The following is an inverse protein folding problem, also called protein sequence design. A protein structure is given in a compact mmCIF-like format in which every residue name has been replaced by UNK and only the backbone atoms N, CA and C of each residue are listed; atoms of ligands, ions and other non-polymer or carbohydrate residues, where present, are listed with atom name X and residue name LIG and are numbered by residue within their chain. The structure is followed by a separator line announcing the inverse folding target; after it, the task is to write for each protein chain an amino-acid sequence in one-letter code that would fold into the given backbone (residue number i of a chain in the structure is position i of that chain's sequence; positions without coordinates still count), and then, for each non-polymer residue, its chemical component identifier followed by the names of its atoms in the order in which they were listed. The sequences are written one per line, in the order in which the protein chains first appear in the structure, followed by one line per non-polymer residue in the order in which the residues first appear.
data_IF_043134338365
#
_entry.id   IF_043134338365
#
_cell.length_a   1.000
_cell.length_b   1.000
_cell.length_c   1.000
_cell.angle_alpha   90.00
_cell.angle_beta   90.00
_cell.angle_gamma   90.00
#
_symmetry.space_group_name_H-M   'P 1'
#
loop_
_entity.id
_entity.type
_entity.pdbx_description
1 polymer ?
#
# COMPACT_ATOMS: atom_id res chain seq x y z
N UNK A 1 -6.92 11.25 4.44
CA UNK A 1 -8.62 11.89 4.76
C UNK A 1 -9.23 11.25 3.55
N UNK A 2 -9.48 9.87 3.08
CA UNK A 2 -10.36 9.44 2.22
C UNK A 2 -11.90 9.91 2.40
N UNK A 3 -12.92 10.40 1.41
CA UNK A 3 -13.94 10.65 0.84
C UNK A 3 -14.59 12.36 2.15
N UNK A 4 -13.58 12.94 2.38
CA UNK A 4 -13.73 14.14 3.08
C UNK A 4 -14.26 14.76 2.23
N UNK A 5 -15.68 15.75 2.36
CA UNK A 5 -15.77 16.78 2.20
C UNK A 5 -15.49 18.38 2.15
N UNK A 6 -14.29 18.56 2.50
CA UNK A 6 -13.91 19.05 3.32
C UNK A 6 -12.44 19.30 1.98
N UNK A 7 -12.67 20.96 1.48
CA UNK A 7 -12.05 21.29 0.51
C UNK A 7 -11.17 22.24 0.62
N UNK A 8 -9.63 22.00 0.30
CA UNK A 8 -8.46 22.47 0.45
C UNK A 8 -8.48 24.08 -0.13
N UNK A 9 -8.14 24.88 0.67
CA UNK A 9 -8.72 26.44 0.34
C UNK A 9 -7.64 26.58 -0.92
N UNK A 10 -8.34 27.84 -1.81
CA UNK A 10 -7.66 28.38 -2.89
C UNK A 10 -5.92 28.63 -2.87
N UNK A 11 -6.14 29.69 -1.59
CA UNK A 11 -4.76 30.11 -1.50
C UNK A 11 -4.00 29.16 -1.22
N UNK A 12 -4.08 27.90 -0.41
CA UNK A 12 -3.28 26.81 -0.26
C UNK A 12 -2.94 26.03 -1.36
N UNK A 13 -4.00 25.51 -2.51
CA UNK A 13 -3.65 25.35 -3.74
C UNK A 13 -3.20 25.25 -4.61
N UNK A 14 -3.36 26.94 -5.17
CA UNK A 14 -2.49 27.81 -5.58
C UNK A 14 -0.77 27.56 -5.46
N UNK A 15 -0.41 26.58 -4.39
CA UNK A 15 0.57 26.62 -4.42
C UNK A 15 1.24 24.94 -5.19
N UNK A 16 0.21 24.36 -5.73
CA UNK A 16 0.59 22.82 -6.47
C UNK A 16 0.09 23.17 -7.54
N UNK A 17 1.16 22.16 -8.64
CA UNK A 17 0.76 22.01 -9.91
C UNK A 17 -0.67 21.10 -10.22
N UNK A 18 -1.43 20.53 -9.22
CA UNK A 18 -2.38 19.81 -9.70
C UNK A 18 -3.64 20.74 -8.57
N UNK A 19 -3.46 22.11 -8.64
CA UNK A 19 -4.12 23.16 -8.22
C UNK A 19 -5.87 23.09 -8.74
N UNK A 20 -5.82 22.31 -9.75
CA UNK A 20 -7.30 22.05 -10.68
C UNK A 20 -8.57 21.54 -9.81
N UNK A 21 -7.96 20.76 -8.59
CA UNK A 21 -8.43 19.73 -8.03
C UNK A 21 -7.48 20.58 -6.85
N UNK A 22 -8.92 20.49 -5.76
CA UNK A 22 -9.27 21.06 -4.11
C UNK A 22 -9.53 19.86 -3.27
N UNK A 23 -9.86 18.39 -3.91
CA UNK A 23 -9.63 17.03 -3.08
C UNK A 23 -8.09 16.94 -2.46
N UNK A 24 -8.20 16.72 -1.07
CA UNK A 24 -7.25 17.20 -0.32
C UNK A 24 -5.78 15.53 -0.84
N UNK A 25 -6.66 14.47 -1.57
CA UNK A 25 -6.25 13.26 -1.15
C UNK A 25 -5.55 13.55 -2.71
N UNK A 26 -5.66 14.63 -3.59
CA UNK A 26 -5.13 14.55 -4.91
C UNK A 26 -3.60 14.95 -4.69
N UNK A 27 -4.14 16.85 -4.01
CA UNK A 27 -3.01 17.44 -3.33
C UNK A 27 -1.77 17.00 -2.65
N UNK A 28 -2.17 15.96 -1.90
CA UNK A 28 -1.20 15.03 -0.91
C UNK A 28 -0.46 14.15 -1.90
N UNK A 29 -1.05 13.87 -2.83
CA UNK A 29 0.16 12.73 -4.11
C UNK A 29 1.37 13.83 -4.44
N UNK A 30 0.65 15.07 -4.92
CA UNK A 30 1.92 16.33 -4.94
C UNK A 30 2.88 16.48 -3.78
N UNK A 31 2.37 16.81 -2.48
CA UNK A 31 3.15 16.79 -1.48
C UNK A 31 4.01 15.85 -1.31
N UNK A 32 3.39 14.84 -1.29
CA UNK A 32 4.57 13.20 -1.27
C UNK A 32 5.30 14.06 -2.02
N UNK A 33 5.31 13.91 -3.28
CA UNK A 33 6.37 14.15 -4.41
C UNK A 33 7.66 14.97 -3.86
N UNK A 34 7.11 16.38 -3.30
CA UNK A 34 7.70 17.51 -2.97
C UNK A 34 8.70 16.90 -1.92
N UNK A 35 8.37 16.22 -0.65
CA UNK A 35 8.98 15.59 0.56
C UNK A 35 10.06 13.71 0.08
N UNK A 36 10.23 13.67 -1.42
CA UNK A 36 10.48 13.01 -1.52
C UNK A 36 12.24 13.38 -2.44
N UNK A 37 13.63 12.90 -2.14
CA UNK A 37 14.82 13.05 -3.21
C UNK A 37 14.34 12.41 -4.25
N UNK A 38 14.81 12.60 -5.62
CA UNK A 38 14.84 11.66 -6.61
C UNK A 38 15.82 10.78 -6.59
N UNK A 39 14.60 9.80 -7.08
CA UNK A 39 15.10 8.23 -6.78
C UNK A 39 13.92 7.38 -5.78
N UNK A 40 13.99 8.60 -4.72
CA UNK A 40 12.67 7.98 -3.60
C UNK A 40 11.69 7.56 -3.82
N UNK A 41 11.55 6.73 -2.80
CA UNK A 41 10.34 5.70 -3.08
C UNK A 41 8.68 6.05 -1.90
N UNK A 42 7.97 5.64 -2.65
CA UNK A 42 6.90 5.79 -1.63
C UNK A 42 5.96 4.58 -1.79
N UNK A 43 5.53 4.44 -0.90
CA UNK A 43 3.46 3.60 -0.42
C UNK A 43 3.00 4.96 -0.08
N UNK A 44 1.53 4.64 -1.14
CA UNK A 44 0.45 5.54 -0.95
C UNK A 44 -0.97 4.64 -1.53
N UNK A 45 -2.04 5.02 -0.24
CA UNK A 45 -3.15 4.47 -0.33
C UNK A 45 -4.18 5.41 -1.03
N UNK A 46 -4.49 5.54 -2.28
CA UNK A 46 -5.59 6.30 -2.67
C UNK A 46 -7.10 5.85 -2.94
N UNK A 47 -8.24 6.23 -3.07
CA UNK A 47 -9.12 5.85 -3.52
C UNK A 47 -9.02 5.75 -4.95
N UNK A 48 -9.98 4.50 -5.50
CA UNK A 48 -9.70 4.05 -6.68
C UNK A 48 -10.76 4.80 -7.64
N UNK A 49 -11.47 5.77 -6.79
CA UNK A 49 -11.94 7.46 -7.98
C UNK A 49 -11.05 7.69 -8.76
N UNK A 50 -9.53 8.19 -8.17
CA UNK A 50 -8.49 8.55 -8.81
C UNK A 50 -7.93 7.88 -9.84
N UNK A 51 -7.99 6.41 -9.75
CA UNK A 51 -7.52 5.75 -10.52
C UNK A 51 -8.61 5.46 -11.75
N UNK A 52 -9.68 4.80 -11.31
CA UNK A 52 -10.15 4.95 -12.56
C UNK A 52 -11.47 5.65 -12.86
N UNK A 53 -11.83 7.04 -12.48
CA UNK A 53 -12.26 8.05 -12.76
C UNK A 53 -12.09 8.64 -14.47
N UNK A 54 -12.37 9.16 -15.24
CA UNK A 54 -11.96 9.95 -16.43
C UNK A 54 -11.87 10.79 -15.81
N UNK A 55 -12.42 11.67 -15.00
CA UNK A 55 -11.97 13.07 -14.56
C UNK A 55 -10.93 12.95 -14.05
N UNK A 56 -9.93 12.37 -13.79
CA UNK A 56 -8.73 12.12 -13.06
C UNK A 56 -7.79 11.57 -14.16
N UNK A 57 -8.37 11.61 -14.96
CA UNK A 57 -7.18 11.39 -16.33
C UNK A 57 -5.71 12.28 -16.24
N UNK A 58 -5.92 13.66 -16.09
CA UNK A 58 -4.85 14.66 -15.63
C UNK A 58 -3.83 14.27 -14.63
N UNK A 59 -4.96 13.88 -13.80
CA UNK A 59 -3.58 13.25 -11.81
C UNK A 59 -3.04 12.17 -12.43
N UNK A 60 -3.44 11.13 -12.67
CA UNK A 60 -2.65 10.06 -13.39
C UNK A 60 -1.66 10.40 -14.53
N UNK A 61 -1.80 11.24 -15.41
CA UNK A 61 -1.15 11.59 -16.50
C UNK A 61 0.45 12.16 -15.52
N UNK A 62 0.23 12.92 -14.61
CA UNK A 62 0.98 13.75 -13.95
C UNK A 62 1.91 12.70 -12.70
N UNK A 63 1.15 12.01 -12.21
CA UNK A 63 1.91 10.81 -11.66
C UNK A 63 2.71 10.27 -12.48
N UNK A 64 2.58 9.63 -13.73
CA UNK A 64 3.39 8.80 -14.66
C UNK A 64 4.44 10.16 -15.01
N UNK A 65 4.23 10.84 -15.14
CA UNK A 65 5.48 12.09 -15.61
C UNK A 65 6.47 12.15 -14.30
N UNK A 66 5.70 12.29 -13.47
CA UNK A 66 6.70 12.42 -11.94
C UNK A 66 7.45 11.36 -11.58
N UNK A 67 6.41 10.50 -11.78
CA UNK A 67 6.65 8.82 -10.85
C UNK A 67 7.31 7.81 -11.94
N UNK A 68 7.88 6.53 -11.30
CA UNK A 68 7.92 4.97 -12.05
C UNK A 68 6.37 4.82 -11.33
N UNK A 69 5.75 4.05 -11.59
CA UNK A 69 4.78 3.05 -10.84
C UNK A 69 5.71 1.84 -10.77
N UNK A 70 5.83 1.11 -9.36
CA UNK A 70 6.79 0.01 -9.35
C UNK A 70 5.54 -0.67 -8.92
N UNK A 71 4.56 -0.96 -8.31
CA UNK A 71 3.64 -1.56 -7.82
C UNK A 71 2.05 -1.26 -7.94
N UNK A 72 0.71 -1.94 -8.28
CA UNK A 72 -0.21 -1.33 -7.83
C UNK A 72 -1.19 -2.42 -7.41
N UNK A 73 -1.62 -2.04 -6.47
CA UNK A 73 -2.40 -3.65 -5.37
C UNK A 73 -3.38 -2.87 -4.86
N UNK A 74 -4.49 -3.54 -5.53
CA UNK A 74 -6.23 -3.38 -4.87
C UNK A 74 -6.75 -3.85 -3.49
N UNK A 75 -7.36 -2.97 -2.79
CA UNK A 75 -7.61 -3.71 -1.90
C UNK A 75 -9.31 -4.12 -2.01
N UNK A 76 -9.74 -4.74 -1.17
CA UNK A 76 -11.01 -4.34 -0.83
C UNK A 76 -11.33 -3.84 -0.02
N UNK A 77 -12.99 -3.41 -0.10
CA UNK A 77 -13.87 -2.02 0.56
C UNK A 77 -13.51 -2.60 2.43
N UNK A 78 -13.32 -3.79 2.87
CA UNK A 78 -13.20 -4.68 3.97
C UNK A 78 -12.03 -3.67 4.42
N UNK A 79 -10.52 -3.29 3.59
CA UNK A 79 -9.57 -3.06 4.52
C UNK A 79 -9.77 -1.53 5.29
N UNK A 80 -10.67 -0.39 4.83
CA UNK A 80 -11.29 0.43 5.70
C UNK A 80 -12.37 0.29 6.79
N UNK A 81 -12.75 -0.69 6.35
CA UNK A 81 -14.13 -0.45 6.82
C UNK A 81 -14.04 -1.14 8.75
N UNK A 82 -15.04 -0.54 9.75
CA UNK A 82 -16.11 0.02 9.11
C UNK A 82 -15.82 1.82 9.37
N UNK A 83 -14.77 2.41 9.44
CA UNK A 83 -14.55 3.76 9.37
C UNK A 83 -14.64 4.17 8.30
N UNK A 84 -14.66 3.61 6.83
CA UNK A 84 -14.29 4.55 5.30
C UNK A 84 -15.24 3.13 4.40
N UNK A 85 -15.81 3.54 3.64
CA UNK A 85 -16.27 2.37 2.95
C UNK A 85 -16.18 3.07 1.42
N UNK A 86 -14.73 2.91 1.13
CA UNK A 86 -14.21 3.51 0.07
C UNK A 86 -13.39 2.56 -0.30
N UNK A 87 -13.66 1.78 -1.73
CA UNK A 87 -12.53 1.30 -2.08
C UNK A 87 -11.39 1.36 -2.82
N UNK A 88 -10.03 1.32 -2.09
CA UNK A 88 -8.80 1.75 -2.43
C UNK A 88 -7.64 0.81 -2.78
N UNK A 89 -6.56 1.29 -3.90
CA UNK A 89 -5.58 0.45 -3.96
C UNK A 89 -4.12 1.11 -3.34
N UNK A 90 -3.11 0.50 -3.27
CA UNK A 90 -2.31 0.87 -2.74
C UNK A 90 -1.07 0.47 -3.81
N UNK A 91 -0.50 1.83 -4.09
CA UNK A 91 0.38 2.24 -4.83
C UNK A 91 2.09 2.26 -4.33
N UNK A 92 2.76 1.72 -5.17
CA UNK A 92 4.46 1.77 -4.95
C UNK A 92 4.94 2.90 -5.99
N UNK A 93 5.37 3.61 -5.58
CA UNK A 93 6.05 4.64 -6.79
C UNK A 93 7.68 5.18 -6.83
N UNK A 94 8.11 5.30 -7.42
CA UNK A 94 9.56 5.68 -7.31
C UNK A 94 9.57 7.71 -7.99
N UNK A 95 10.06 8.28 -7.40
CA UNK A 95 10.12 9.73 -7.98
C UNK A 95 10.79 9.47 -9.15
N UNK A 96 11.05 9.91 -10.59
CA UNK A 96 12.02 9.95 -11.12
C UNK A 96 13.11 11.06 -10.87
N UNK A 97 14.14 10.75 -11.66
CA UNK A 97 14.82 11.97 -11.48
C UNK A 97 14.52 13.15 -12.75
N UNK A 98 15.56 13.93 -12.81
CA UNK A 98 15.72 14.84 -14.13
C UNK A 98 15.84 14.60 -15.39
N UNK A 99 16.35 13.58 -15.41
CA UNK A 99 17.03 12.43 -16.68
C UNK A 99 15.55 12.19 -17.14
N UNK A 100 15.55 10.94 -16.26
CA UNK A 100 13.91 10.12 -16.24
C UNK A 100 12.81 10.79 -16.50
N UNK A 101 12.59 11.88 -16.19
CA UNK A 101 11.60 13.40 -16.77
C UNK A 101 11.51 13.80 -18.24
N UNK A 102 12.82 13.63 -18.59
CA UNK A 102 12.74 13.98 -20.15
C UNK A 102 12.29 12.81 -20.94
N UNK A 103 12.21 11.68 -20.43
CA UNK A 103 11.95 10.53 -21.13
C UNK A 103 10.26 10.48 -21.56
N UNK A 104 9.88 10.44 -22.76
CA UNK A 104 8.07 10.34 -22.93
C UNK A 104 7.80 9.32 -21.98
N UNK A 105 6.91 9.53 -21.19
CA UNK A 105 6.27 8.26 -20.32
C UNK A 105 5.78 7.25 -20.92
N UNK A 106 5.42 7.40 -22.52
CA UNK A 106 4.70 6.31 -23.39
C UNK A 106 5.62 5.53 -24.37
N UNK A 107 6.87 6.06 -24.36
CA UNK A 107 7.88 5.31 -24.65
C UNK A 107 8.87 4.18 -23.66
N UNK A 108 8.46 4.74 -22.18
CA UNK A 108 9.21 4.05 -21.53
C UNK A 108 8.41 2.82 -21.12
N UNK A 109 9.37 1.42 -21.26
CA UNK A 109 8.96 0.28 -21.03
C UNK A 109 9.57 -0.07 -19.94
N UNK A 110 8.91 -0.28 -18.94
CA UNK A 110 9.39 -1.25 -17.89
C UNK A 110 7.92 -2.33 -17.07
N UNK A 111 8.44 -3.42 -16.26
CA UNK A 111 7.67 -4.21 -15.36
C UNK A 111 6.72 -3.40 -14.50
N UNK A 112 5.45 -3.59 -14.39
CA UNK A 112 4.98 -3.21 -13.06
C UNK A 112 3.88 -4.58 -12.44
N UNK A 113 4.60 -4.75 -11.15
CA UNK A 113 3.74 -5.73 -10.61
C UNK A 113 2.43 -4.89 -10.27
N UNK A 114 1.21 -5.95 -10.58
CA UNK A 114 -0.33 -5.95 -10.11
C UNK A 114 -0.51 -7.50 -9.20
N UNK A 115 -1.48 -6.85 -8.17
CA UNK A 115 -2.20 -7.66 -7.24
C UNK A 115 -3.50 -7.27 -6.64
N UNK A 116 -4.09 -8.22 -6.77
CA UNK A 116 -5.63 -7.58 -5.79
C UNK A 116 -5.61 -8.67 -5.23
N UNK A 117 -5.49 -7.86 -3.58
CA UNK A 117 -6.22 -8.68 -2.07
C UNK A 117 -7.66 -8.87 -2.00
N UNK A 118 -8.09 -10.06 -2.13
CA UNK A 118 -9.54 -10.53 -1.45
C UNK A 118 -9.91 -10.47 -0.30
N UNK A 119 -8.34 -10.64 0.28
CA UNK A 119 -8.78 -10.67 1.87
C UNK A 119 -7.82 -9.91 2.54
N UNK A 120 -8.18 -9.00 3.57
CA UNK A 120 -7.36 -8.39 4.40
C UNK A 120 -7.75 -8.54 6.21
N UNK A 121 -7.88 -10.00 6.54
CA UNK A 121 -8.26 -10.72 7.89
C UNK A 121 -9.08 -9.82 9.03
N UNK A 122 -10.14 -8.94 8.31
CA UNK A 122 -11.48 -8.74 9.07
C UNK A 122 -12.67 -8.25 7.79
N UNK A 123 -13.95 -8.65 8.90
CA UNK A 123 -15.04 -8.35 7.92
C UNK A 123 -15.39 -6.80 8.04
N UNK A 124 -16.43 -6.90 7.67
CA UNK A 124 -17.39 -5.68 7.35
C UNK A 124 -17.28 -4.96 8.43
N UNK A 125 -17.57 -5.76 9.49
CA UNK A 125 -17.70 -4.97 10.70
C UNK A 125 -15.99 -4.22 11.56
N UNK A 126 -14.91 -4.92 11.19
CA UNK A 126 -14.06 -4.58 11.75
C UNK A 126 -13.80 -5.89 12.57
N UNK A 127 -14.13 -7.14 12.67
CA UNK A 127 -13.98 -8.30 13.36
C UNK A 127 -12.58 -9.44 12.90
N UNK A 128 -11.45 -9.92 13.42
CA UNK A 128 -11.00 -9.90 12.82
C UNK A 128 -11.08 -11.55 12.34
N UNK A 129 -10.87 -12.37 11.24
CA UNK A 129 -11.09 -13.09 10.53
C UNK A 129 -9.86 -14.45 10.25
N UNK A 130 -9.86 -15.52 11.01
CA UNK A 130 -8.85 -16.29 10.81
C UNK A 130 -8.93 -17.37 10.10
N UNK A 131 -8.04 -17.63 9.55
CA UNK A 131 -7.84 -19.09 8.71
C UNK A 131 -8.58 -20.18 9.11
N UNK A 132 -9.68 -20.97 8.48
CA UNK A 132 -10.01 -22.17 8.51
C UNK A 132 -10.02 -23.12 7.61
N UNK A 133 -10.57 -24.65 8.21
CA UNK A 133 -10.30 -25.79 7.60
C UNK A 133 -11.79 -25.61 6.93
N UNK A 134 -11.61 -26.88 5.82
CA UNK A 134 -12.68 -27.37 5.08
C UNK A 134 -14.18 -27.44 6.16
N UNK A 135 -13.74 -27.82 7.19
CA UNK A 135 -15.12 -27.93 8.03
C UNK A 135 -15.99 -26.22 8.78
N UNK A 136 -14.93 -25.29 8.38
CA UNK A 136 -15.23 -24.12 8.69
C UNK A 136 -14.29 -23.78 10.60
N UNK A 137 -13.75 -25.13 11.06
CA UNK A 137 -13.01 -24.26 11.94
C UNK A 137 -11.69 -23.54 12.19
N UNK A 138 -11.90 -22.91 13.16
CA UNK A 138 -10.23 -22.07 12.74
C UNK A 138 -9.16 -22.54 13.22
N UNK A 139 -8.35 -22.54 12.82
CA UNK A 139 -6.87 -23.80 12.30
C UNK A 139 -6.15 -22.93 13.52
N UNK A 140 -5.36 -23.83 14.36
CA UNK A 140 -4.21 -23.77 15.46
C UNK A 140 -2.83 -23.83 14.63
N UNK A 141 -2.06 -23.43 14.48
CA UNK A 141 -0.60 -23.24 13.94
C UNK A 141 -0.14 -23.57 15.62
N UNK A 142 0.87 -24.41 14.88
CA UNK A 142 1.95 -24.42 16.20
C UNK A 142 3.20 -23.93 15.65
N UNK A 143 3.57 -22.67 16.33
CA UNK A 143 4.99 -21.78 16.36
C UNK A 143 5.67 -21.91 17.09
N UNK A 144 6.98 -22.41 16.72
CA UNK A 144 8.64 -21.78 17.85
C UNK A 144 8.74 -20.46 18.25
N UNK A 145 8.40 -19.74 18.76
CA UNK A 145 9.05 -18.30 19.13
C UNK A 145 10.42 -18.35 19.96
N UNK A 146 11.44 -17.73 19.19
CA UNK A 146 12.98 -18.15 20.14
C UNK A 146 13.66 -16.19 19.95
N UNK A 147 13.65 -16.19 21.64
CA UNK A 147 13.73 -14.96 21.65
C UNK A 147 15.14 -14.77 22.58
N UNK A 148 16.18 -14.14 22.48
CA UNK A 148 17.28 -13.66 23.37
C UNK A 148 16.64 -13.02 24.37
N UNK A 149 16.88 -13.36 25.64
CA UNK A 149 17.14 -12.73 26.71
C UNK A 149 18.46 -12.84 28.34
N UNK A 150 18.35 -12.14 29.23
CA UNK A 150 19.93 -12.31 29.75
C UNK A 150 19.51 -13.05 30.71
N UNK A 151 20.06 -13.87 31.47
CA UNK A 151 19.83 -14.82 32.65
C UNK A 151 20.04 -13.93 34.03
N UNK A 152 20.11 -14.69 35.39
CA UNK A 152 20.08 -13.93 36.48
C UNK A 152 22.04 -13.54 36.57
N UNK A 153 22.58 -14.13 35.83
CA UNK A 153 24.31 -13.44 36.10
C UNK A 153 24.13 -12.62 35.09
N UNK A 154 23.37 -11.97 33.78
CA UNK A 154 23.64 -11.05 32.80
C UNK A 154 24.00 -11.73 31.60
N UNK A 155 24.35 -12.77 31.51
CA UNK A 155 24.85 -13.37 30.26
C UNK A 155 23.55 -13.76 29.47
N UNK A 156 23.48 -13.55 27.98
CA UNK A 156 22.60 -13.76 26.78
C UNK A 156 22.42 -15.46 26.80
N UNK A 157 21.53 -15.58 26.73
CA UNK A 157 20.72 -16.71 26.76
C UNK A 157 19.65 -16.73 25.74
N UNK A 158 19.19 -17.64 24.28
CA UNK A 158 18.44 -18.53 24.29
C UNK A 158 17.35 -18.74 24.76
N UNK A 159 16.20 -18.77 24.68
CA UNK A 159 14.93 -18.71 25.04
C UNK A 159 13.94 -19.49 24.24
N UNK A 160 13.78 -20.69 24.08
CA UNK A 160 12.43 -21.12 23.07
C UNK A 160 11.00 -21.34 23.76
N UNK A 161 9.71 -20.80 23.22
CA UNK A 161 8.37 -21.34 23.85
C UNK A 161 7.84 -21.76 22.38
N UNK A 162 7.33 -22.57 22.61
CA UNK A 162 6.27 -23.55 21.55
C UNK A 162 4.64 -22.56 21.71
N UNK A 163 4.10 -22.22 20.81
CA UNK A 163 2.84 -21.70 21.47
C UNK A 163 2.15 -22.12 19.84
N UNK A 164 0.75 -22.47 20.01
CA UNK A 164 -0.51 -22.37 19.81
C UNK A 164 -1.25 -20.89 18.90
N UNK A 165 -0.96 -20.54 17.80
CA UNK A 165 -1.38 -19.54 17.08
C UNK A 165 -2.32 -19.58 16.01
N UNK A 166 -3.29 -18.59 15.64
CA UNK A 166 -3.90 -18.59 14.89
C UNK A 166 -3.46 -17.43 13.90
N UNK A 167 -3.69 -18.06 12.66
CA UNK A 167 -3.07 -17.09 11.88
C UNK A 167 -4.43 -16.17 11.03
N UNK A 168 -3.99 -15.15 10.81
CA UNK A 168 -5.34 -14.04 10.51
C UNK A 168 -5.02 -14.22 8.85
N UNK A 169 -6.67 -14.44 8.47
CA UNK A 169 -7.28 -15.12 6.48
C UNK A 169 -6.33 -13.75 5.91
N UNK A 170 -5.53 -13.06 5.61
CA UNK A 170 -4.90 -12.05 4.88
C UNK A 170 -3.91 -12.61 3.89
N UNK A 171 -4.19 -11.64 2.64
CA UNK A 171 -3.40 -12.15 1.31
C UNK A 171 -2.09 -11.31 1.48
N UNK A 172 -2.39 -9.75 2.16
CA UNK A 172 -0.92 -9.18 2.10
C UNK A 172 0.41 -9.84 2.51
N UNK A 173 0.71 -11.09 3.37
CA UNK A 173 1.87 -11.47 3.09
C UNK A 173 1.76 -12.33 2.23
N UNK A 174 0.87 -12.74 1.37
CA UNK A 174 1.56 -13.57 0.34
C UNK A 174 1.60 -12.37 -1.25
N UNK A 175 1.00 -11.54 -1.39
CA UNK A 175 1.28 -10.34 -2.32
C UNK A 175 2.87 -10.01 -1.97
N UNK A 176 3.02 -9.79 -0.70
CA UNK A 176 4.45 -9.02 -0.25
C UNK A 176 5.65 -10.10 -0.83
N UNK A 177 5.29 -11.59 -0.72
CA UNK A 177 6.34 -12.57 -0.83
C UNK A 177 6.39 -12.52 -2.68
N UNK A 178 5.32 -12.79 -3.10
CA UNK A 178 5.15 -12.14 -4.53
C UNK A 178 6.24 -10.96 -5.32
N UNK A 179 5.73 -9.94 -4.66
CA UNK A 179 5.90 -8.69 -5.14
C UNK A 179 7.90 -9.00 -4.68
N UNK A 180 8.41 -9.30 -4.06
CA UNK A 180 10.01 -10.14 -4.15
C UNK A 180 10.66 -11.01 -4.70
N UNK A 181 9.95 -11.77 -4.80
CA UNK A 181 10.12 -12.62 -6.29
C UNK A 181 10.01 -12.06 -8.03
N UNK A 182 9.27 -11.38 -7.93
CA UNK A 182 9.36 -10.27 -8.98
C UNK A 182 10.29 -9.36 -9.20
N UNK A 183 10.84 -8.56 -8.10
CA UNK A 183 12.01 -8.25 -7.63
C UNK A 183 13.52 -8.47 -8.22
N UNK A 184 13.55 -10.07 -7.93
CA UNK A 184 14.17 -11.16 -8.03
C UNK A 184 14.37 -11.56 -9.47
N UNK A 185 13.22 -10.92 -10.42
CA UNK A 185 13.13 -11.85 -11.84
C UNK A 185 12.50 -12.69 -11.42
N UNK A 186 11.94 -13.69 -10.62
CA UNK A 186 11.48 -14.74 -10.47
C UNK A 186 10.02 -15.35 -10.57
N UNK A 187 9.45 -14.09 -11.35
CA UNK A 187 8.32 -14.31 -11.40
C UNK A 187 7.46 -13.77 -13.24
#
# INVERSE_FOLDING_TARGET
PFGSKVEVASTIAENYELKAFTAPEVLFIEQCYNFLKPGGKMGIVLPDGILGNPKMESVRKWILEHFKLLASIDLPVEAFLPQVGVQASLLFLQKKTALERLVDPNSEMYDVFMAIAEKVGKDRRGNVIYERDDDGAEILFVENKEWASYNHNGELISRHRTERVKHVDDDLPKISTAYKKFLEGLL
#
